data_IF_515339288831
#
_entry.id   IF_515339288831
#
_cell.length_a   1.000
_cell.length_b   1.000
_cell.length_c   1.000
_cell.angle_alpha   90.00
_cell.angle_beta   90.00
_cell.angle_gamma   90.00
#
_symmetry.space_group_name_H-M   'P 1'
#
loop_
_entity.id
_entity.type
_entity.pdbx_description
1 polymer ?
#
# COMPACT_ATOMS: atom_id res chain seq x y z
N UNK A 1 7.24 -7.65 20.13
CA UNK A 1 6.37 -6.73 19.63
C UNK A 1 5.49 -6.61 20.60
N UNK A 2 5.04 -5.69 21.53
CA UNK A 2 3.56 -5.35 21.62
C UNK A 2 2.72 -4.86 20.61
N UNK A 3 1.65 -5.61 20.32
CA UNK A 3 0.70 -5.21 19.40
C UNK A 3 -0.69 -4.22 19.79
N UNK A 4 -0.32 -2.87 19.78
CA UNK A 4 -1.51 -1.80 20.65
C UNK A 4 -2.27 -1.51 19.37
N UNK A 5 -3.78 -1.37 19.67
CA UNK A 5 -4.60 -1.66 19.00
C UNK A 5 -5.66 -0.48 19.27
N UNK A 6 -5.95 0.49 18.49
CA UNK A 6 -6.78 1.98 18.13
C UNK A 6 -8.19 1.74 17.95
N UNK A 7 -9.16 2.00 18.89
CA UNK A 7 -10.87 1.76 18.35
C UNK A 7 -10.95 3.22 18.42
N UNK A 8 -11.46 3.51 17.48
CA UNK A 8 -11.77 5.08 16.52
C UNK A 8 -13.28 4.93 15.73
N UNK A 9 -14.16 5.75 17.05
CA UNK A 9 -15.39 5.68 16.51
C UNK A 9 -15.62 6.51 15.08
N UNK A 10 -16.50 5.90 14.22
CA UNK A 10 -16.75 6.40 12.43
C UNK A 10 -16.81 7.90 12.52
N UNK A 11 -17.37 8.26 13.48
CA UNK A 11 -17.33 10.10 13.19
C UNK A 11 -16.31 10.68 13.42
N UNK A 12 -15.11 9.93 14.55
CA UNK A 12 -13.96 10.48 14.45
C UNK A 12 -13.24 10.85 13.15
N UNK A 13 -12.66 12.25 13.23
CA UNK A 13 -11.62 12.64 11.94
C UNK A 13 -10.23 12.73 13.15
N UNK A 14 -9.26 12.54 12.11
CA UNK A 14 -8.01 12.64 12.44
C UNK A 14 -7.34 11.73 12.90
N UNK A 15 -7.86 10.41 12.84
CA UNK A 15 -7.55 9.19 13.33
C UNK A 15 -5.75 9.12 13.13
N UNK A 16 -5.67 9.38 11.66
CA UNK A 16 -4.40 9.45 10.69
C UNK A 16 -3.14 10.42 11.44
N UNK A 17 -3.85 11.76 11.53
CA UNK A 17 -3.03 12.41 11.99
C UNK A 17 -2.58 12.31 13.64
N UNK A 18 -3.37 11.73 14.69
CA UNK A 18 -3.25 11.18 15.95
C UNK A 18 -1.73 9.93 16.00
N UNK A 19 -2.23 9.46 15.03
CA UNK A 19 -1.14 7.57 14.79
C UNK A 19 0.14 8.42 14.50
N UNK A 20 0.27 9.71 13.24
CA UNK A 20 1.41 9.91 12.99
C UNK A 20 2.51 11.09 13.91
N UNK A 21 1.33 11.58 14.85
CA UNK A 21 1.76 11.93 15.78
C UNK A 21 2.56 11.32 16.92
N UNK A 22 1.55 10.63 17.67
CA UNK A 22 2.52 9.53 18.05
C UNK A 22 3.78 8.39 17.86
N UNK A 23 3.55 8.15 16.27
CA UNK A 23 5.00 8.04 15.52
C UNK A 23 6.22 8.56 15.58
N UNK A 24 5.80 9.80 15.69
CA UNK A 24 6.92 10.87 15.46
C UNK A 24 7.84 11.15 16.95
N UNK A 25 6.78 11.02 17.90
CA UNK A 25 7.80 11.31 19.44
C UNK A 25 7.97 10.10 19.70
N UNK A 26 8.02 8.91 18.97
CA UNK A 26 8.88 7.71 19.14
C UNK A 26 10.45 7.65 18.52
N UNK A 27 10.46 8.42 17.70
CA UNK A 27 11.88 8.46 16.76
C UNK A 27 12.28 10.31 17.21
N UNK A 28 13.75 9.50 17.76
CA UNK A 28 15.02 10.79 17.34
C UNK A 28 15.36 11.14 17.04
N UNK A 29 14.87 12.35 16.01
CA UNK A 29 15.49 12.84 14.69
C UNK A 29 14.12 13.05 13.69
N UNK A 30 14.70 14.17 12.27
CA UNK A 30 13.50 14.00 11.54
C UNK A 30 13.76 12.89 10.31
N UNK A 31 14.41 11.55 11.05
CA UNK A 31 14.14 10.46 9.79
C UNK A 31 13.47 9.42 10.49
N UNK A 32 11.96 9.17 8.99
CA UNK A 32 11.63 8.73 9.44
C UNK A 32 11.10 7.45 8.69
N UNK A 33 12.44 7.66 7.93
CA UNK A 33 12.37 6.10 7.13
C UNK A 33 11.96 5.16 7.77
N UNK A 34 11.82 4.78 9.13
CA UNK A 34 11.67 3.55 9.30
C UNK A 34 10.04 3.43 9.69
N UNK A 35 9.73 4.40 9.49
CA UNK A 35 7.88 3.82 9.80
C UNK A 35 7.56 3.43 8.82
N UNK A 36 6.84 2.46 8.38
CA UNK A 36 5.69 1.99 7.41
C UNK A 36 4.09 2.13 7.79
N UNK A 37 3.74 2.98 7.08
CA UNK A 37 2.03 3.37 6.71
C UNK A 37 1.31 2.50 5.51
N UNK A 38 0.43 1.23 5.97
CA UNK A 38 -0.51 0.88 4.91
C UNK A 38 -1.65 1.71 5.05
N UNK A 39 -1.72 1.97 3.86
CA UNK A 39 -3.30 2.30 3.57
C UNK A 39 -3.79 1.60 3.06
N UNK A 40 -5.60 1.82 2.49
CA UNK A 40 -5.99 0.74 1.78
C UNK A 40 -6.08 0.76 0.09
N UNK A 41 -5.99 2.39 -0.07
CA UNK A 41 -6.22 3.06 -1.66
C UNK A 41 -4.57 3.33 -1.49
N UNK A 42 -4.33 3.99 -2.84
CA UNK A 42 -3.64 4.94 -3.16
C UNK A 42 -4.31 6.52 -3.01
N UNK A 43 -5.68 6.74 -3.11
CA UNK A 43 -6.23 7.68 -2.58
C UNK A 43 -5.90 8.31 -1.32
N UNK A 44 -6.06 7.13 -0.27
CA UNK A 44 -5.93 7.31 1.46
C UNK A 44 -4.26 7.61 1.40
N UNK A 45 -3.12 6.71 0.56
CA UNK A 45 -1.53 7.12 0.89
C UNK A 45 -1.52 8.42 0.33
N UNK A 46 -2.21 9.30 -0.92
CA UNK A 46 -1.89 11.07 -0.91
C UNK A 46 -2.69 11.34 0.08
N UNK A 47 -3.51 11.49 0.56
CA UNK A 47 -4.23 11.64 1.95
C UNK A 47 -3.08 11.47 3.02
N UNK A 48 -2.74 11.02 3.33
CA UNK A 48 -1.67 10.53 4.59
C UNK A 48 -0.60 11.39 4.44
N UNK A 49 -0.47 11.31 3.03
CA UNK A 49 1.32 11.87 3.05
C UNK A 49 0.74 13.83 3.08
N UNK A 50 -0.06 14.39 2.98
CA UNK A 50 -0.27 15.72 2.91
C UNK A 50 -0.43 15.99 4.78
N UNK A 51 -1.20 14.91 5.35
CA UNK A 51 -1.72 14.95 6.90
C UNK A 51 0.18 14.95 7.69
N UNK A 52 0.72 13.95 7.12
CA UNK A 52 2.43 13.74 7.50
C UNK A 52 2.93 14.89 7.38
N UNK A 53 2.77 15.59 6.24
CA UNK A 53 3.57 16.74 6.39
C UNK A 53 3.42 18.03 7.07
N UNK A 54 1.78 18.16 7.18
CA UNK A 54 1.69 19.09 8.39
C UNK A 54 2.11 18.95 9.84
N UNK A 55 2.53 17.45 10.12
CA UNK A 55 3.12 17.25 11.47
C UNK A 55 4.38 17.11 11.82
N UNK A 56 5.08 16.45 10.59
CA UNK A 56 6.56 16.00 10.49
C UNK A 56 7.89 17.73 10.28
N UNK A 57 7.04 18.93 9.97
CA UNK A 57 7.44 19.70 9.71
C UNK A 57 8.43 20.12 8.74
N UNK A 58 9.36 20.85 8.37
CA UNK A 58 10.37 21.15 7.22
C UNK A 58 11.43 20.47 7.91
N UNK A 59 12.05 20.05 6.10
CA UNK A 59 12.91 19.13 5.83
C UNK A 59 12.53 18.04 6.72
N UNK A 60 12.32 16.54 6.21
CA UNK A 60 12.74 15.18 7.21
C UNK A 60 12.81 14.21 6.24
N UNK A 61 13.25 13.09 6.25
CA UNK A 61 13.19 12.13 5.55
C UNK A 61 11.75 11.55 5.93
N UNK A 62 11.03 11.12 4.89
CA UNK A 62 9.40 10.75 4.60
C UNK A 62 9.12 9.06 5.30
N UNK A 63 8.29 8.83 5.61
CA UNK A 63 8.03 7.41 5.77
C UNK A 63 7.71 6.96 4.71
N UNK A 64 7.99 5.47 4.84
CA UNK A 64 7.30 4.46 3.70
C UNK A 64 5.86 4.46 4.06
N UNK A 65 5.04 4.73 2.83
CA UNK A 65 3.16 5.08 2.49
C UNK A 65 3.21 4.31 1.37
N UNK A 66 2.47 2.96 1.75
CA UNK A 66 2.16 2.15 0.74
C UNK A 66 0.65 1.33 1.07
N UNK A 67 -0.06 0.89 -0.48
CA UNK A 67 -0.65 -0.28 -0.19
C UNK A 67 -0.28 -1.38 -0.27
N UNK A 68 -0.88 -2.51 0.33
CA UNK A 68 -1.06 -3.77 0.86
C UNK A 68 0.01 -3.86 -0.85
N UNK A 69 -1.25 -4.05 -1.83
CA UNK A 69 -1.00 -4.15 -3.06
C UNK A 69 0.51 -3.68 -3.57
N UNK A 70 1.14 -2.32 -3.43
CA UNK A 70 2.18 -1.60 -3.83
C UNK A 70 3.23 -2.18 -2.63
N UNK A 71 2.93 -2.53 -1.45
CA UNK A 71 4.15 -3.28 -1.00
C UNK A 71 4.46 -5.11 -1.42
N UNK A 72 3.71 -5.69 -1.88
CA UNK A 72 3.98 -6.96 -1.90
C UNK A 72 4.67 -6.61 -3.73
N UNK A 73 3.85 -5.81 -4.31
CA UNK A 73 4.45 -6.02 -5.57
C UNK A 73 5.98 -5.38 -5.66
N UNK A 74 6.55 -4.20 -4.90
CA UNK A 74 7.87 -3.71 -4.58
C UNK A 74 8.67 -5.08 -4.12
N UNK A 75 7.69 -5.31 -2.71
CA UNK A 75 9.12 -6.72 -2.10
C UNK A 75 9.16 -8.14 -3.53
N UNK A 76 8.38 -8.51 -4.10
CA UNK A 76 8.53 -9.04 -5.06
C UNK A 76 9.43 -9.10 -6.45
N UNK A 77 9.09 -7.72 -6.70
CA UNK A 77 10.46 -7.19 -7.75
C UNK A 77 12.15 -7.36 -6.90
N UNK A 78 11.94 -6.31 -6.14
CA UNK A 78 13.12 -6.20 -5.23
C UNK A 78 13.80 -8.06 -5.42
N UNK A 79 13.30 -8.87 -4.67
CA UNK A 79 13.61 -10.09 -4.04
C UNK A 79 13.68 -11.57 -4.77
N UNK A 80 12.44 -11.52 -6.00
CA UNK A 80 12.19 -12.61 -6.30
C UNK A 80 12.70 -12.58 -8.04
N UNK A 81 13.46 -11.54 -8.53
CA UNK A 81 14.33 -11.10 -9.40
C UNK A 81 13.30 -12.08 -10.93
N UNK A 82 11.68 -12.25 -10.74
CA UNK A 82 11.63 -12.34 -11.93
C UNK A 82 10.33 -11.54 -12.41
N UNK A 83 10.06 -11.14 -13.66
CA UNK A 83 8.91 -10.42 -14.65
C UNK A 83 8.02 -10.48 -14.08
N UNK A 84 7.38 -9.31 -13.71
CA UNK A 84 5.25 -9.46 -13.08
C UNK A 84 5.36 -9.89 -15.05
N UNK A 85 3.58 -10.35 -15.29
CA UNK A 85 3.17 -10.55 -16.19
C UNK A 85 2.59 -9.09 -16.17
N UNK A 86 2.53 -8.38 -17.49
CA UNK A 86 1.22 -7.08 -17.54
C UNK A 86 -0.06 -7.93 -17.96
N UNK A 87 -1.12 -6.93 -16.70
CA UNK A 87 -2.26 -6.96 -16.77
C UNK A 87 -3.19 -7.72 -17.97
N UNK A 88 -3.21 -7.14 -19.03
CA UNK A 88 -3.58 -7.24 -20.04
C UNK A 88 -3.01 -8.63 -21.11
N UNK A 89 -1.88 -9.45 -20.73
CA UNK A 89 -1.37 -10.82 -20.96
C UNK A 89 -1.90 -11.79 -20.46
N UNK A 90 -2.34 -11.39 -19.21
CA UNK A 90 -2.72 -12.49 -18.22
C UNK A 90 -4.12 -13.33 -18.74
N UNK A 91 -5.36 -12.35 -19.98
CA UNK A 91 -6.21 -13.14 -19.72
C UNK A 91 -5.70 -14.01 -21.43
N UNK A 92 -4.58 -13.78 -21.95
CA UNK A 92 -3.54 -14.47 -23.13
C UNK A 92 -3.14 -16.04 -22.68
N UNK A 93 -2.77 -15.36 -21.07
CA UNK A 93 -1.73 -16.70 -20.94
C UNK A 93 -2.76 -17.99 -20.14
N UNK A 94 -4.24 -17.19 -19.64
CA UNK A 94 -5.04 -18.12 -19.24
C UNK A 94 -6.14 -19.17 -19.80
N UNK A 95 -5.78 -18.43 -21.33
CA UNK A 95 -6.92 -18.85 -22.47
C UNK A 95 -5.44 -19.92 -23.33
N UNK A 96 -4.55 -19.50 -23.38
CA UNK A 96 -3.44 -20.53 -23.83
C UNK A 96 -3.30 -22.17 -22.91
N UNK A 97 -3.11 -21.42 -21.80
CA UNK A 97 -3.02 -22.72 -20.29
C UNK A 97 -4.65 -23.95 -20.69
N UNK A 98 -5.19 -23.14 -20.42
CA UNK A 98 -6.38 -24.11 -19.51
C UNK A 98 -7.59 -24.21 -21.03
N UNK A 99 -6.96 -23.59 -22.30
CA UNK A 99 -7.66 -24.23 -23.60
C UNK A 99 -8.89 -23.83 -23.70
N UNK A 100 -9.11 -22.91 -22.97
CA UNK A 100 -10.43 -21.70 -23.22
C UNK A 100 -10.46 -20.69 -23.97
N UNK A 101 -11.61 -20.35 -23.91
CA UNK A 101 -11.76 -19.25 -24.99
C UNK A 101 -11.48 -17.43 -24.44
N UNK A 102 -11.14 -16.87 -25.58
CA UNK A 102 -9.79 -15.59 -24.69
C UNK A 102 -11.42 -14.68 -24.08
N UNK A 103 -12.70 -14.60 -24.15
CA UNK A 103 -13.47 -13.98 -23.96
C UNK A 103 -13.75 -14.72 -22.07
N UNK A 104 -13.90 -16.03 -22.27
CA UNK A 104 -14.31 -16.73 -20.96
C UNK A 104 -12.97 -16.03 -19.89
N UNK A 105 -11.54 -16.51 -20.69
CA UNK A 105 -9.79 -15.91 -19.74
C UNK A 105 -10.32 -14.24 -19.24
N UNK A 106 -10.36 -13.44 -20.08
CA UNK A 106 -10.64 -12.19 -19.85
C UNK A 106 -11.91 -12.20 -18.31
N UNK A 107 -13.47 -12.58 -18.15
CA UNK A 107 -13.79 -12.68 -17.20
C UNK A 107 -13.23 -13.54 -15.76
N UNK A 108 -12.28 -14.20 -16.00
CA UNK A 108 -11.57 -15.13 -14.94
C UNK A 108 -10.28 -13.92 -14.60
N UNK A 109 -9.77 -13.62 -15.52
CA UNK A 109 -8.82 -12.74 -15.27
C UNK A 109 -9.16 -11.52 -14.37
N UNK A 110 -10.38 -10.60 -14.70
CA UNK A 110 -11.00 -9.43 -13.84
C UNK A 110 -11.70 -10.24 -12.49
N UNK A 111 -12.33 -11.37 -12.39
CA UNK A 111 -12.49 -11.99 -11.18
C UNK A 111 -11.13 -11.94 -10.06
N UNK A 112 -10.24 -12.34 -11.13
CA UNK A 112 -8.92 -12.94 -9.96
C UNK A 112 -8.34 -11.32 -9.60
N UNK A 113 -8.26 -10.51 -10.09
CA UNK A 113 -7.98 -8.98 -9.87
C UNK A 113 -8.97 -7.68 -9.27
N UNK A 114 -9.99 -8.34 -8.88
CA UNK A 114 -10.67 -7.77 -7.92
C UNK A 114 -10.64 -8.59 -6.07
#
# INVERSE_FOLDING_TARGET
MPITVFHVPYHYRGSTKELFMRAIDTIKGKDYSGILYLGPTSAKIREAQRIFHEVGGDCYIPPVMTTIRQLSTRLFSTYARKKLISSPIIPVVLSKCAGISIGYACLIANFINE
#
